data_IF_924615549639
#
_entry.id   IF_924615549639
#
_cell.length_a   1.000
_cell.length_b   1.000
_cell.length_c   1.000
_cell.angle_alpha   90.00
_cell.angle_beta   90.00
_cell.angle_gamma   90.00
#
_symmetry.space_group_name_H-M   'P 1'
#
loop_
_entity.id
_entity.type
_entity.pdbx_description
1 polymer ?
#
# COMPACT_ATOMS: atom_id res chain seq x y z
N UNK A 1 -30.33 -7.15 -55.23
CA UNK A 1 -30.55 -6.39 -54.14
C UNK A 1 -31.00 -7.48 -52.76
N UNK A 2 -31.01 -8.68 -52.54
CA UNK A 2 -31.42 -9.38 -51.60
C UNK A 2 -29.45 -9.73 -51.22
N UNK A 3 -28.76 -10.23 -52.14
CA UNK A 3 -27.08 -10.29 -52.03
C UNK A 3 -26.23 -9.10 -51.24
N UNK A 4 -27.24 -8.23 -51.78
CA UNK A 4 -26.23 -6.94 -50.96
C UNK A 4 -26.20 -6.29 -49.97
N UNK A 5 -28.06 -6.63 -49.34
CA UNK A 5 -28.10 -6.45 -48.24
C UNK A 5 -27.63 -7.50 -47.05
N UNK A 6 -26.96 -9.07 -47.17
CA UNK A 6 -26.67 -9.55 -46.64
C UNK A 6 -25.38 -9.09 -46.53
N UNK A 7 -24.62 -8.63 -47.47
CA UNK A 7 -23.31 -8.26 -47.32
C UNK A 7 -23.42 -7.28 -46.36
N UNK A 8 -24.15 -6.19 -46.22
CA UNK A 8 -23.62 -4.81 -45.78
C UNK A 8 -24.16 -5.29 -43.72
N UNK A 9 -25.19 -6.57 -43.62
CA UNK A 9 -25.46 -6.57 -42.42
C UNK A 9 -24.01 -7.09 -42.03
N UNK A 10 -23.55 -8.51 -42.81
CA UNK A 10 -22.01 -8.87 -42.13
C UNK A 10 -21.19 -8.03 -41.72
N UNK A 11 -20.79 -6.97 -42.62
CA UNK A 11 -19.92 -5.88 -42.74
C UNK A 11 -20.08 -5.10 -41.20
N UNK A 12 -21.51 -4.60 -41.12
CA UNK A 12 -21.82 -4.14 -39.52
C UNK A 12 -21.82 -5.00 -38.17
N UNK A 13 -21.97 -5.61 -38.31
CA UNK A 13 -21.39 -7.02 -37.27
C UNK A 13 -20.35 -7.03 -36.78
N UNK A 14 -19.09 -7.48 -37.98
CA UNK A 14 -17.64 -6.97 -38.17
C UNK A 14 -17.29 -6.01 -37.61
N UNK A 15 -17.82 -4.81 -37.41
CA UNK A 15 -17.52 -3.43 -36.95
C UNK A 15 -18.11 -3.15 -35.87
N UNK A 16 -19.47 -3.94 -34.83
CA UNK A 16 -19.24 -3.93 -33.79
C UNK A 16 -18.37 -5.28 -33.04
N UNK A 17 -17.59 -6.41 -33.57
CA UNK A 17 -17.26 -7.22 -32.67
C UNK A 17 -15.77 -6.43 -32.55
N UNK A 18 -15.17 -5.03 -32.72
CA UNK A 18 -13.81 -4.85 -32.74
C UNK A 18 -13.63 -4.06 -31.56
N UNK A 19 -14.25 -4.18 -30.61
CA UNK A 19 -14.23 -3.01 -29.74
C UNK A 19 -14.70 -3.18 -27.80
N UNK A 20 -13.95 -4.46 -27.73
CA UNK A 20 -14.23 -5.00 -26.71
C UNK A 20 -12.86 -5.19 -25.98
N UNK A 21 -12.44 -3.67 -25.44
CA UNK A 21 -10.61 -3.41 -25.18
C UNK A 21 -11.58 -3.98 -23.34
N UNK A 22 -11.35 -5.13 -23.22
CA UNK A 22 -10.90 -5.44 -21.59
C UNK A 22 -10.93 -4.21 -21.37
N UNK A 23 -11.20 -3.92 -20.00
CA UNK A 23 -10.96 -2.77 -19.16
C UNK A 23 -9.70 -4.11 -18.59
N UNK A 24 -8.66 -4.09 -18.78
CA UNK A 24 -7.27 -4.25 -18.07
C UNK A 24 -8.12 -3.74 -16.33
N UNK A 25 -8.05 -5.03 -15.64
CA UNK A 25 -8.28 -4.68 -14.23
C UNK A 25 -6.80 -4.62 -13.61
N UNK A 26 -6.96 -3.63 -13.44
CA UNK A 26 -5.72 -2.90 -12.34
C UNK A 26 -5.41 -3.55 -11.48
N UNK A 27 -4.66 -4.62 -10.74
CA UNK A 27 -4.73 -4.77 -9.55
C UNK A 27 -3.56 -4.10 -8.72
N UNK A 28 -3.53 -3.03 -8.03
CA UNK A 28 -2.49 -2.23 -7.81
C UNK A 28 -1.68 -3.31 -6.28
N UNK A 29 -0.43 -2.68 -7.11
CA UNK A 29 0.57 -3.34 -6.24
C UNK A 29 1.28 -2.33 -5.59
N UNK A 30 1.79 -3.08 -3.52
CA UNK A 30 2.67 -2.20 -3.26
C UNK A 30 3.85 -1.88 -3.59
N UNK A 31 4.23 -2.28 -4.87
CA UNK A 31 5.86 -1.99 -5.25
C UNK A 31 5.69 -0.51 -5.53
N UNK A 32 6.73 0.21 -5.41
CA UNK A 32 7.07 1.58 -4.87
C UNK A 32 7.46 2.12 -3.75
N UNK A 33 7.78 3.41 -3.95
CA UNK A 33 8.05 4.66 -2.83
C UNK A 33 6.98 5.06 -2.46
N UNK A 34 6.40 5.65 -1.19
CA UNK A 34 5.51 5.75 -0.39
C UNK A 34 6.16 6.41 0.59
N UNK A 35 5.55 8.04 0.86
CA UNK A 35 5.59 8.92 1.82
C UNK A 35 3.89 8.72 2.70
N UNK A 36 4.46 8.90 4.36
CA UNK A 36 3.35 9.19 5.18
C UNK A 36 3.20 10.57 4.82
N UNK A 37 1.61 10.55 5.39
CA UNK A 37 0.77 11.85 5.00
C UNK A 37 -0.20 12.04 6.17
N UNK A 38 -0.66 10.68 7.43
CA UNK A 38 -1.29 11.37 8.21
C UNK A 38 -1.08 9.66 8.98
N UNK A 39 -1.94 9.60 10.19
CA UNK A 39 -2.40 8.41 11.26
C UNK A 39 -3.27 9.15 11.55
N UNK A 40 -4.29 7.49 11.76
CA UNK A 40 -5.45 7.39 12.08
C UNK A 40 -5.45 6.59 13.66
N UNK A 41 -6.12 6.88 14.28
CA UNK A 41 -7.24 6.23 15.56
C UNK A 41 -7.99 5.39 15.09
N UNK A 42 -8.81 4.43 15.67
CA UNK A 42 -9.98 3.69 15.43
C UNK A 42 -10.69 3.42 16.60
N UNK A 43 -11.83 2.96 16.79
CA UNK A 43 -12.45 2.80 17.92
C UNK A 43 -12.81 1.36 18.03
N UNK A 44 -12.11 0.77 16.89
CA UNK A 44 -12.38 -1.06 16.40
C UNK A 44 -12.93 -1.15 15.19
N UNK A 45 -13.38 -0.34 14.59
CA UNK A 45 -14.15 -0.42 12.71
C UNK A 45 -13.71 0.96 12.45
N UNK A 46 -14.35 2.40 13.09
CA UNK A 46 -14.47 3.65 12.41
C UNK A 46 -13.03 4.45 13.04
N UNK A 47 -12.66 4.75 12.10
CA UNK A 47 -11.89 6.52 12.83
C UNK A 47 -12.22 7.55 13.17
N UNK A 48 -11.77 7.74 14.35
CA UNK A 48 -11.90 8.64 15.34
C UNK A 48 -11.35 9.99 15.39
N UNK A 49 -10.20 9.52 14.80
CA UNK A 49 -9.31 10.81 14.91
C UNK A 49 -8.49 10.87 13.52
N UNK A 50 -8.12 12.02 13.40
CA UNK A 50 -6.81 12.31 11.94
C UNK A 50 -5.56 12.65 12.88
N UNK A 51 -4.72 12.16 13.36
CA UNK A 51 -3.15 12.84 13.17
C UNK A 51 -2.58 13.32 12.16
N UNK A 52 -2.15 14.33 11.60
CA UNK A 52 -1.13 14.81 10.97
C UNK A 52 0.28 14.49 11.25
N UNK A 53 0.45 14.27 10.65
CA UNK A 53 2.21 14.61 10.74
C UNK A 53 3.17 15.71 11.01
N UNK A 54 3.81 15.37 11.91
CA UNK A 54 4.76 17.34 12.42
C UNK A 54 5.28 17.61 11.84
N UNK A 55 5.31 19.19 11.08
CA UNK A 55 6.44 19.73 10.51
C UNK A 55 8.16 19.17 10.57
N UNK A 56 8.32 18.98 9.40
CA UNK A 56 9.50 18.22 9.27
C UNK A 56 9.80 17.05 9.33
N UNK A 57 8.67 16.39 9.95
CA UNK A 57 8.57 14.81 10.17
C UNK A 57 8.60 14.19 8.44
N UNK A 58 9.68 13.25 8.31
CA UNK A 58 9.60 12.32 7.67
C UNK A 58 9.68 10.80 7.53
N UNK A 59 8.57 10.22 6.11
CA UNK A 59 8.40 9.01 6.35
C UNK A 59 8.82 8.41 5.27
N UNK A 60 9.37 7.74 4.91
CA UNK A 60 9.32 6.98 3.57
C UNK A 60 9.42 5.32 3.52
N UNK A 61 8.44 4.75 3.17
CA UNK A 61 8.93 3.62 3.22
C UNK A 61 9.52 3.03 1.76
N UNK A 62 9.70 2.06 0.98
CA UNK A 62 10.26 1.24 -0.19
C UNK A 62 9.79 0.12 -0.34
N UNK A 63 9.64 -0.63 -1.31
CA UNK A 63 8.95 -1.61 -1.49
C UNK A 63 8.74 -2.29 -2.95
N UNK A 64 10.11 -3.71 -2.74
CA UNK A 64 11.00 -3.79 -4.49
C UNK A 64 10.95 -5.32 -4.08
N UNK A 65 10.49 -5.89 -5.04
CA UNK A 65 11.23 -7.71 -5.41
C UNK A 65 10.97 -8.37 -3.65
N UNK A 66 9.93 -8.07 -3.06
CA UNK A 66 9.62 -8.44 -1.90
C UNK A 66 11.03 -8.32 -0.63
N UNK A 67 11.45 -7.09 -1.05
CA UNK A 67 11.90 -6.97 0.23
C UNK A 67 11.64 -4.71 0.60
N UNK A 68 11.99 -5.18 1.39
CA UNK A 68 11.36 -3.05 2.05
C UNK A 68 12.63 -3.07 3.01
N UNK A 69 12.81 -0.98 2.44
CA UNK A 69 12.97 -0.41 2.89
C UNK A 69 12.34 1.04 3.95
N UNK A 70 12.20 1.13 5.27
CA UNK A 70 11.89 2.17 5.73
C UNK A 70 13.10 3.15 6.53
N UNK A 71 12.34 4.30 6.12
CA UNK A 71 13.15 5.64 6.69
C UNK A 71 12.28 6.71 7.60
N UNK A 72 12.76 7.19 8.67
CA UNK A 72 12.40 8.33 9.73
C UNK A 72 12.82 9.30 9.58
N UNK A 73 12.69 10.38 9.52
CA UNK A 73 13.11 12.08 10.06
C UNK A 73 12.61 12.16 10.97
N UNK A 74 13.08 12.96 11.86
CA UNK A 74 12.75 13.47 13.37
C UNK A 74 13.18 14.80 13.12
N UNK A 75 12.92 16.01 13.20
CA UNK A 75 13.53 17.26 13.42
C UNK A 75 14.20 17.48 14.38
N UNK A 76 13.78 16.96 15.84
CA UNK A 76 14.32 17.00 16.56
C UNK A 76 15.84 15.96 17.31
N UNK A 77 15.46 15.03 16.35
CA UNK A 77 16.75 13.89 16.56
C UNK A 77 17.41 13.77 15.25
N UNK A 78 18.64 13.95 15.37
CA UNK A 78 19.57 14.07 13.86
C UNK A 78 19.89 13.01 13.19
N UNK A 79 19.89 11.77 14.23
CA UNK A 79 19.78 10.47 13.80
C UNK A 79 19.04 9.93 13.00
N UNK A 80 18.50 10.15 11.40
CA UNK A 80 17.43 9.19 11.04
C UNK A 80 17.34 8.06 11.43
N UNK A 81 16.01 7.43 11.28
CA UNK A 81 16.10 5.58 11.98
C UNK A 81 15.87 5.11 10.38
N UNK A 82 15.58 4.37 10.24
CA UNK A 82 15.77 2.91 9.30
C UNK A 82 15.69 1.37 9.63
N UNK A 83 14.88 0.61 8.92
CA UNK A 83 14.88 -0.91 8.65
C UNK A 83 14.71 -1.35 7.50
N UNK A 84 15.52 -2.20 7.14
CA UNK A 84 15.64 -3.02 6.27
C UNK A 84 14.86 -4.90 6.03
N UNK A 85 14.44 -5.03 5.35
CA UNK A 85 13.53 -6.61 5.31
C UNK A 85 13.30 -7.11 4.18
N UNK A 86 11.76 -8.34 4.72
CA UNK A 86 11.64 -8.87 3.44
C UNK A 86 9.64 -8.33 3.87
N UNK A 87 9.25 -8.36 2.51
CA UNK A 87 7.69 -7.83 2.85
C UNK A 87 6.76 -9.16 1.84
N UNK A 88 5.70 -9.67 2.57
CA UNK A 88 4.62 -9.97 1.68
C UNK A 88 3.56 -9.59 2.14
N UNK A 89 2.37 -9.44 0.55
CA UNK A 89 1.27 -9.28 0.99
C UNK A 89 0.21 -10.46 0.36
N UNK A 90 -0.84 -10.86 1.42
CA UNK A 90 -1.88 -12.34 1.00
C UNK A 90 -2.97 -11.62 1.98
N UNK A 91 -3.94 -11.81 1.24
CA UNK A 91 -5.66 -12.22 1.46
C UNK A 91 -5.91 -10.25 2.05
N UNK A 92 -5.21 -8.81 1.53
CA UNK A 92 -5.35 -7.89 2.22
C UNK A 92 -4.57 -7.39 3.66
N UNK A 93 -3.79 -8.76 3.78
CA UNK A 93 -2.65 -8.15 5.18
C UNK A 93 -1.43 -7.47 4.69
N UNK A 94 -0.56 -7.32 5.00
CA UNK A 94 0.88 -6.38 4.96
C UNK A 94 1.11 -7.27 5.91
N UNK A 95 2.82 -8.16 5.68
CA UNK A 95 3.72 -8.68 6.68
C UNK A 95 5.01 -8.26 6.56
N UNK A 96 5.58 -7.65 7.09
CA UNK A 96 7.13 -7.06 7.16
C UNK A 96 7.89 -8.01 8.08
N UNK A 97 8.98 -8.52 7.31
CA UNK A 97 9.70 -9.09 8.29
C UNK A 97 11.12 -7.95 8.74
N UNK A 98 11.53 -7.41 9.30
CA UNK A 98 12.62 -6.69 9.41
C UNK A 98 13.99 -7.61 9.82
N UNK A 99 15.11 -6.60 8.90
CA UNK A 99 16.60 -8.43 9.58
C UNK A 99 17.14 -7.14 9.79
N UNK A 100 17.34 -6.01 9.75
CA UNK A 100 17.92 -4.97 10.67
C UNK A 100 17.63 -3.45 10.50
N UNK A 101 18.45 -2.76 11.31
CA UNK A 101 18.18 -1.26 10.83
C UNK A 101 18.82 -0.50 11.75
N UNK A 102 18.62 0.57 12.54
CA UNK A 102 19.34 1.29 13.46
C UNK A 102 19.52 0.94 14.64
N UNK A 103 20.16 1.49 15.52
CA UNK A 103 20.68 0.71 16.93
C UNK A 103 19.35 0.90 18.12
N UNK A 104 17.96 1.47 17.50
CA UNK A 104 16.62 1.13 18.34
C UNK A 104 15.91 0.39 17.71
N UNK A 105 16.08 0.18 16.32
CA UNK A 105 15.19 -1.06 15.36
C UNK A 105 15.83 -1.97 15.73
N UNK A 106 17.25 -2.11 15.93
CA UNK A 106 18.01 -3.44 16.42
C UNK A 106 17.85 -4.23 17.59
N UNK A 107 17.48 -3.15 19.05
CA UNK A 107 16.89 -3.67 20.17
C UNK A 107 15.44 -4.00 20.18
N UNK A 108 14.36 -3.37 19.28
CA UNK A 108 13.16 -3.59 19.00
C UNK A 108 12.80 -4.63 18.48
N UNK A 109 14.13 -6.03 17.67
CA UNK A 109 14.44 -7.09 17.00
C UNK A 109 14.65 -7.87 17.64
N UNK A 110 15.40 -7.80 19.03
CA UNK A 110 15.26 -8.95 20.11
C UNK A 110 13.82 -9.01 20.43
N UNK A 111 12.73 -8.50 20.79
CA UNK A 111 11.46 -9.04 21.01
C UNK A 111 10.60 -9.26 19.82
N UNK A 112 10.67 -8.49 18.64
CA UNK A 112 9.51 -8.65 17.66
C UNK A 112 10.23 -8.47 16.05
N UNK A 113 10.14 -9.26 15.15
CA UNK A 113 11.01 -8.96 14.06
C UNK A 113 9.59 -9.25 12.87
N UNK A 114 8.38 -9.77 13.26
CA UNK A 114 7.54 -9.63 12.54
C UNK A 114 5.87 -8.86 12.69
N UNK A 115 5.91 -8.03 12.11
CA UNK A 115 4.85 -7.18 11.91
C UNK A 115 3.79 -6.96 11.02
N UNK A 116 2.35 -7.56 11.23
CA UNK A 116 1.44 -7.54 10.17
C UNK A 116 0.49 -6.76 10.71
N UNK A 117 -0.49 -5.95 9.39
CA UNK A 117 -1.18 -5.44 8.94
C UNK A 117 -2.49 -5.71 8.68
N UNK A 118 -3.52 -5.13 8.46
CA UNK A 118 -4.48 -5.27 7.50
C UNK A 118 -3.97 -4.02 6.43
N UNK A 119 -4.03 -4.30 5.01
CA UNK A 119 -3.69 -3.24 4.17
C UNK A 119 -5.09 -2.81 3.17
N UNK A 120 -5.21 -1.82 3.10
CA UNK A 120 -6.15 -1.19 2.39
C UNK A 120 -5.24 -0.38 1.30
N UNK A 121 -5.08 -0.81 0.02
CA UNK A 121 -4.35 -0.61 -1.13
C UNK A 121 -4.71 -0.03 -2.15
N UNK A 122 -4.95 0.70 -2.60
CA UNK A 122 -5.24 1.48 -4.33
C UNK A 122 -4.01 2.07 -4.56
N UNK A 123 -4.30 2.59 -5.82
CA UNK A 123 -3.34 3.11 -6.93
C UNK A 123 -2.22 3.70 -6.27
N UNK A 124 -2.41 5.10 -6.04
CA UNK A 124 -1.53 6.11 -5.28
C UNK A 124 -1.67 6.03 -4.12
N UNK A 125 -2.54 5.44 -3.04
CA UNK A 125 -2.42 5.42 -1.55
C UNK A 125 -2.43 4.16 -1.33
N UNK A 126 -1.81 3.92 0.22
CA UNK A 126 -2.31 2.42 1.06
C UNK A 126 -2.32 3.09 2.47
N UNK A 127 -3.25 1.93 3.45
CA UNK A 127 -3.08 2.08 4.58
C UNK A 127 -2.45 0.83 4.99
N UNK A 128 -1.65 0.89 6.09
CA UNK A 128 -1.09 -0.02 6.81
C UNK A 128 -1.91 0.14 8.42
N UNK A 129 -2.87 -1.10 8.82
CA UNK A 129 -3.58 -0.66 9.82
C UNK A 129 -3.23 -1.90 11.03
N UNK A 130 -3.11 -1.51 11.72
CA UNK A 130 -2.65 -2.04 13.53
C UNK A 130 -4.31 -2.90 13.83
N UNK A 131 -3.79 -4.23 14.04
CA UNK A 131 -5.19 -4.58 14.83
C UNK A 131 -5.04 -5.48 16.28
N UNK A 132 -5.81 -5.39 17.09
CA UNK A 132 -5.55 -5.87 18.29
C UNK A 132 -5.93 -7.66 17.95
N UNK A 133 -5.79 -8.35 18.95
CA UNK A 133 -6.23 -9.63 19.00
C UNK A 133 -7.25 -10.35 19.17
N UNK A 134 -8.31 -9.43 19.41
CA UNK A 134 -9.86 -9.63 18.90
C UNK A 134 -9.91 -9.32 17.30
N UNK A 135 -9.02 -8.57 16.70
CA UNK A 135 -9.46 -7.92 15.31
C UNK A 135 -9.45 -6.57 15.41
N UNK A 136 -9.62 -5.96 16.05
CA UNK A 136 -10.21 -4.44 16.02
C UNK A 136 -9.11 -3.63 15.58
N UNK A 137 -9.27 -3.02 14.84
CA UNK A 137 -8.87 -1.61 14.34
C UNK A 137 -8.13 -0.80 15.33
N UNK A 138 -7.10 -0.55 15.63
CA UNK A 138 -6.20 0.75 16.74
C UNK A 138 -5.79 2.01 15.92
N UNK A 139 -4.85 1.60 14.89
CA UNK A 139 -4.18 2.63 14.41
C UNK A 139 -3.98 2.81 13.03
N UNK A 140 -3.87 3.54 12.36
CA UNK A 140 -3.22 3.60 11.05
C UNK A 140 -1.75 4.47 10.81
N UNK A 141 -0.75 4.41 9.60
CA UNK A 141 0.16 5.07 9.01
C UNK A 141 -0.83 5.25 7.77
N UNK A 142 -0.85 6.28 7.12
CA UNK A 142 -1.64 6.32 5.99
C UNK A 142 -0.64 6.68 4.51
N UNK A 143 -0.08 6.39 3.62
CA UNK A 143 0.62 6.72 2.74
C UNK A 143 0.24 7.21 1.42
N UNK A 144 1.12 8.07 0.65
CA UNK A 144 0.93 8.09 -0.75
C UNK A 144 2.02 7.89 -1.30
N UNK A 145 1.80 7.43 -2.61
CA UNK A 145 2.99 7.12 -3.34
C UNK A 145 3.65 8.57 -4.08
N UNK A 146 5.05 8.40 -4.44
CA UNK A 146 5.64 9.38 -4.31
C UNK A 146 6.55 9.11 -6.08
N UNK A 147 6.29 8.22 -6.67
CA UNK A 147 6.94 7.90 -7.44
C UNK A 147 6.63 7.37 -9.00
#
# INVERSE_FOLDING_TARGET
>A
MKKSILLIVCCVVFLMAGSFKGLEHYDPTIEGTWELQSFYNYDGQNVIDTIPKSDGYRQVKMYSKEKIMWTRYVPDDPNGRFGYGSYRVTDGQLVEVIEYGDDEMMKALDTMRNFTFELILNEDTFSQISVDADGNRTFSENYRRID
#
